data_IF_161458749738
#
_entry.id   IF_161458749738
#
_cell.length_a   1.000
_cell.length_b   1.000
_cell.length_c   1.000
_cell.angle_alpha   90.00
_cell.angle_beta   90.00
_cell.angle_gamma   90.00
#
_symmetry.space_group_name_H-M   'P 1'
#
loop_
_entity.id
_entity.type
_entity.pdbx_description
1 polymer ?
#
# COMPACT_ATOMS: atom_id res chain seq x y z
N UNK A 1 1.97 -33.45 29.73
CA UNK A 1 2.93 -32.82 29.51
C UNK A 1 3.09 -33.75 27.63
N UNK A 2 2.87 -32.69 26.72
CA UNK A 2 2.89 -32.92 25.07
C UNK A 2 4.16 -32.97 24.94
N UNK A 3 4.82 -33.98 24.87
CA UNK A 3 6.16 -33.99 24.67
C UNK A 3 6.68 -34.24 23.10
N UNK A 4 8.01 -33.37 22.82
CA UNK A 4 8.50 -32.97 22.03
C UNK A 4 7.78 -34.09 20.99
N UNK A 5 7.66 -33.77 19.18
CA UNK A 5 7.50 -34.60 18.19
C UNK A 5 8.66 -35.68 18.12
N UNK A 6 8.16 -36.98 17.62
CA UNK A 6 9.00 -38.13 17.93
C UNK A 6 9.92 -38.00 16.71
N UNK A 7 10.11 -37.13 15.79
CA UNK A 7 10.80 -36.49 14.59
C UNK A 7 10.54 -35.14 14.33
N UNK A 8 11.75 -34.50 14.09
CA UNK A 8 11.55 -33.29 12.93
C UNK A 8 12.38 -33.20 12.11
N UNK A 9 12.08 -31.70 11.50
CA UNK A 9 12.21 -31.80 10.10
C UNK A 9 13.79 -30.95 9.86
N UNK A 10 14.50 -30.90 9.06
CA UNK A 10 15.85 -30.33 8.82
C UNK A 10 15.60 -28.59 8.75
N UNK A 11 16.08 -27.89 8.94
CA UNK A 11 16.66 -26.84 9.22
C UNK A 11 15.62 -25.98 7.48
N UNK A 12 16.90 -27.19 6.01
CA UNK A 12 16.34 -26.71 4.52
C UNK A 12 14.87 -27.08 4.61
N UNK A 13 14.00 -27.65 5.73
CA UNK A 13 12.82 -28.24 5.21
C UNK A 13 12.00 -27.14 5.85
N UNK A 14 12.45 -26.55 6.85
CA UNK A 14 11.44 -25.93 7.68
C UNK A 14 11.50 -24.36 7.76
N UNK A 15 12.86 -24.01 7.65
CA UNK A 15 13.25 -22.53 7.51
C UNK A 15 13.57 -22.09 6.59
N UNK A 16 14.27 -22.49 5.28
CA UNK A 16 15.07 -22.06 4.25
C UNK A 16 13.71 -22.00 3.05
N UNK A 17 12.95 -22.79 3.07
CA UNK A 17 11.51 -22.24 2.33
C UNK A 17 11.01 -20.98 2.60
N UNK A 18 10.95 -20.17 3.63
CA UNK A 18 10.74 -19.22 4.22
C UNK A 18 11.20 -18.14 3.89
N UNK A 19 12.92 -17.81 3.67
CA UNK A 19 13.81 -17.46 3.29
C UNK A 19 13.79 -16.70 1.50
N UNK A 20 12.72 -15.66 1.26
CA UNK A 20 12.46 -14.63 0.21
C UNK A 20 13.80 -13.84 0.09
N UNK A 21 15.33 -14.11 -0.04
CA UNK A 21 16.09 -12.95 -0.80
C UNK A 21 15.83 -11.59 -1.73
N UNK A 22 14.33 -11.89 -2.17
CA UNK A 22 13.88 -11.53 -3.27
C UNK A 22 12.98 -10.04 -2.54
N UNK A 23 12.90 -10.67 -1.30
CA UNK A 23 12.30 -9.40 -0.53
C UNK A 23 12.70 -8.34 -0.15
N UNK A 24 14.47 -8.38 0.32
CA UNK A 24 15.39 -7.50 0.19
C UNK A 24 14.89 -6.54 -0.25
N UNK A 25 14.74 -5.19 0.46
CA UNK A 25 14.35 -3.81 -0.52
C UNK A 25 15.35 -3.02 0.27
N UNK A 26 15.72 -1.78 -0.92
CA UNK A 26 16.64 -0.68 -0.66
C UNK A 26 15.58 0.67 -0.67
N UNK A 27 15.77 1.88 -0.14
CA UNK A 27 15.19 2.90 -0.56
C UNK A 27 15.58 3.75 -1.39
N UNK A 28 16.22 2.91 -3.14
CA UNK A 28 16.85 3.71 -3.68
C UNK A 28 16.23 4.85 -4.14
N UNK A 29 15.15 5.57 -4.29
CA UNK A 29 14.38 6.86 -4.31
C UNK A 29 13.32 6.83 -3.21
N UNK A 30 13.18 7.58 -2.81
CA UNK A 30 12.29 8.12 -1.21
C UNK A 30 11.52 9.13 -1.65
N UNK A 31 10.16 9.28 -1.90
CA UNK A 31 9.52 10.96 -2.19
C UNK A 31 8.37 10.78 -1.23
N UNK A 32 7.92 12.02 -0.31
CA UNK A 32 6.99 12.39 -0.32
C UNK A 32 5.72 13.07 -1.11
N UNK A 33 4.76 12.76 -0.61
CA UNK A 33 3.50 13.14 -0.92
C UNK A 33 2.53 13.84 0.05
N UNK A 34 2.23 14.82 -0.01
CA UNK A 34 1.52 15.44 1.03
C UNK A 34 0.31 16.17 0.78
N UNK A 35 -0.82 16.15 1.84
CA UNK A 35 -1.74 17.27 1.53
C UNK A 35 -2.40 17.59 3.08
N UNK A 36 -3.36 18.53 2.88
CA UNK A 36 -4.54 18.70 4.07
C UNK A 36 -5.31 17.84 4.34
N UNK A 37 -5.87 17.48 5.99
CA UNK A 37 -6.20 16.62 6.36
C UNK A 37 -7.78 17.13 5.84
N UNK A 38 -8.05 18.41 6.00
CA UNK A 38 -9.27 19.30 5.32
C UNK A 38 -9.04 19.52 4.19
N UNK A 39 -10.37 19.30 3.49
CA UNK A 39 -10.71 19.97 2.27
C UNK A 39 -11.00 21.37 2.03
N UNK A 40 -11.62 22.10 1.44
CA UNK A 40 -11.33 23.47 1.75
C UNK A 40 -12.77 24.23 2.29
N UNK A 41 -14.03 22.62 2.12
CA UNK A 41 -15.28 23.45 2.43
C UNK A 41 -15.03 22.85 4.04
N UNK A 42 -14.16 22.32 4.59
CA UNK A 42 -14.55 21.81 5.94
C UNK A 42 -14.70 20.88 6.37
N UNK A 43 -14.91 19.88 5.00
CA UNK A 43 -15.03 18.42 4.89
C UNK A 43 -13.87 17.78 5.54
N UNK A 44 -13.77 16.59 5.89
CA UNK A 44 -12.47 15.45 5.77
C UNK A 44 -12.19 14.67 4.19
N UNK A 45 -10.77 15.02 4.04
CA UNK A 45 -10.52 13.72 3.17
C UNK A 45 -10.37 12.30 3.54
N UNK A 46 -11.53 11.68 3.35
CA UNK A 46 -11.26 10.30 3.70
C UNK A 46 -10.59 9.35 3.44
N UNK A 47 -9.69 8.90 4.08
CA UNK A 47 -8.79 7.82 2.97
C UNK A 47 -9.60 6.59 2.99
N UNK A 48 -10.58 6.19 3.52
CA UNK A 48 -12.04 5.04 3.77
C UNK A 48 -13.01 5.41 2.64
N UNK A 49 -13.09 6.42 2.31
CA UNK A 49 -13.98 6.91 1.24
C UNK A 49 -14.00 5.70 -0.18
N UNK A 50 -14.40 4.56 -1.19
CA UNK A 50 -14.30 3.98 -1.74
C UNK A 50 -14.33 4.63 -3.12
N UNK A 51 -14.71 6.34 -3.15
CA UNK A 51 -14.21 6.79 -4.41
C UNK A 51 -13.03 7.75 -4.77
N UNK A 52 -12.28 6.99 -3.65
CA UNK A 52 -10.85 7.33 -3.44
C UNK A 52 -9.91 6.12 -4.03
N UNK A 53 -10.74 5.46 -4.47
CA UNK A 53 -9.81 3.83 -4.87
C UNK A 53 -9.24 3.17 -3.37
N UNK A 54 -9.52 1.82 -3.31
CA UNK A 54 -9.28 0.85 -1.96
C UNK A 54 -8.73 0.15 -2.29
N UNK A 55 -7.51 -0.58 -1.87
CA UNK A 55 -7.18 -2.18 -1.81
C UNK A 55 -7.56 -2.86 -0.61
N UNK A 56 -7.61 -3.93 -0.94
CA UNK A 56 -8.49 -5.05 0.52
C UNK A 56 -7.10 -5.19 0.94
N UNK A 57 -7.19 -5.54 2.46
CA UNK A 57 -6.03 -5.51 3.47
C UNK A 57 -6.96 -6.47 4.67
N UNK A 58 -6.21 -7.50 4.86
CA UNK A 58 -6.47 -8.46 6.05
C UNK A 58 -6.10 -7.51 7.66
N UNK A 59 -6.87 -7.38 8.33
CA UNK A 59 -6.01 -6.98 9.95
C UNK A 59 -5.80 -8.13 10.60
N UNK A 60 -5.09 -7.91 11.62
CA UNK A 60 -4.61 -9.30 12.81
C UNK A 60 -6.05 -9.99 13.26
N UNK A 61 -7.02 -9.15 13.57
CA UNK A 61 -8.13 -10.36 13.72
C UNK A 61 -8.78 -10.83 12.96
N UNK A 62 -8.43 -11.01 11.73
CA UNK A 62 -8.84 -11.55 10.02
C UNK A 62 -9.72 -10.72 9.27
N UNK A 63 -10.37 -9.38 9.95
CA UNK A 63 -11.32 -9.08 9.27
C UNK A 63 -10.62 -8.31 8.17
N UNK A 64 -11.30 -8.63 7.32
CA UNK A 64 -10.99 -7.91 5.83
C UNK A 64 -11.38 -6.63 5.71
N UNK A 65 -10.72 -5.03 5.29
CA UNK A 65 -11.14 -3.93 5.45
C UNK A 65 -10.56 -3.26 3.80
N UNK A 66 -11.19 -2.30 3.50
CA UNK A 66 -10.70 -1.32 2.42
C UNK A 66 -10.12 -0.63 2.54
N UNK A 67 -8.61 -0.10 2.51
CA UNK A 67 -7.84 0.67 2.65
C UNK A 67 -7.31 1.60 0.96
N UNK A 68 -7.17 2.77 1.33
CA UNK A 68 -6.69 3.71 0.34
C UNK A 68 -4.78 3.00 -0.13
N UNK A 69 -4.65 3.02 -1.29
CA UNK A 69 -3.41 2.71 -1.88
C UNK A 69 -2.96 3.71 -3.33
N UNK A 70 -1.90 4.33 -3.09
CA UNK A 70 -1.43 5.20 -4.15
C UNK A 70 -1.13 4.47 -5.49
N UNK A 71 -1.14 3.29 -5.31
CA UNK A 71 -1.04 2.81 -6.73
C UNK A 71 -2.28 1.78 -7.77
N UNK A 72 -2.19 2.30 -8.68
CA UNK A 72 -3.09 1.83 -9.61
C UNK A 72 -3.16 0.17 -9.96
N UNK A 73 -4.64 -0.11 -10.57
CA UNK A 73 -5.45 -1.53 -10.08
C UNK A 73 -4.56 -2.63 -10.81
N UNK A 74 -3.47 -2.06 -11.62
CA UNK A 74 -2.62 -3.04 -12.72
C UNK A 74 -1.17 -3.48 -11.48
N UNK A 75 -1.44 -2.98 -10.02
CA UNK A 75 -0.76 -3.65 -9.15
C UNK A 75 1.12 -3.39 -9.54
N UNK A 76 1.08 -2.60 -10.25
CA UNK A 76 2.38 -2.07 -11.09
C UNK A 76 3.06 -0.90 -10.99
N UNK A 77 2.12 0.24 -11.43
CA UNK A 77 2.37 1.41 -11.58
C UNK A 77 2.03 2.69 -10.33
N UNK A 78 2.05 3.25 -10.24
CA UNK A 78 1.75 4.58 -9.67
C UNK A 78 0.38 5.19 -10.12
N UNK A 79 -0.83 5.66 -9.44
CA UNK A 79 -2.04 5.87 -9.82
C UNK A 79 -1.97 7.43 -10.67
N UNK A 80 -2.50 7.91 -11.64
CA UNK A 80 -2.09 8.85 -12.83
C UNK A 80 -2.87 10.23 -12.12
N UNK A 81 -3.66 10.07 -10.86
CA UNK A 81 -4.44 11.31 -10.59
C UNK A 81 -4.24 11.53 -9.19
N UNK A 82 -2.69 11.01 -8.47
CA UNK A 82 -2.33 11.35 -7.00
C UNK A 82 -2.34 12.34 -6.94
N UNK A 83 -1.52 12.79 -7.95
CA UNK A 83 -1.05 14.92 -7.50
C UNK A 83 -1.72 15.80 -7.89
N UNK A 84 -2.25 16.92 -7.47
CA UNK A 84 -2.86 18.00 -8.08
C UNK A 84 -2.27 18.75 -9.35
N UNK A 85 -1.28 18.44 -9.87
CA UNK A 85 -0.71 18.84 -11.20
C UNK A 85 -1.48 17.59 -12.06
N UNK A 86 -1.97 16.32 -11.83
CA UNK A 86 -2.59 15.59 -12.65
C UNK A 86 -3.45 16.15 -13.57
N UNK A 87 -3.78 15.97 -14.83
CA UNK A 87 -4.76 16.56 -15.35
C UNK A 87 -6.54 16.25 -15.24
N UNK A 88 -7.59 16.98 -15.24
CA UNK A 88 -8.14 16.33 -14.75
C UNK A 88 -8.71 16.27 -13.19
N UNK A 89 -9.35 15.48 -12.63
CA UNK A 89 -9.89 15.29 -10.97
C UNK A 89 -9.38 14.24 -10.29
N UNK A 90 -8.40 14.83 -9.11
CA UNK A 90 -7.02 14.33 -8.62
C UNK A 90 -7.68 14.18 -7.25
N UNK A 91 -6.48 13.85 -6.52
CA UNK A 91 -6.32 13.09 -5.08
C UNK A 91 -5.67 14.78 -4.57
N UNK A 92 -5.54 15.55 -5.18
CA UNK A 92 -4.50 16.90 -4.60
C UNK A 92 -3.53 16.62 -3.40
N UNK A 93 -2.61 15.42 -3.67
CA UNK A 93 -1.31 15.32 -3.34
C UNK A 93 -0.14 16.26 -3.72
N UNK A 94 0.03 16.82 -3.22
CA UNK A 94 1.68 17.79 -3.71
C UNK A 94 2.62 17.18 -3.32
N UNK A 95 3.91 16.71 -4.25
CA UNK A 95 5.00 15.97 -4.36
C UNK A 95 6.13 17.03 -3.65
N UNK A 96 6.85 16.59 -2.28
CA UNK A 96 7.85 17.53 -1.76
C UNK A 96 8.74 18.03 -2.50
N UNK A 97 8.94 17.51 -3.27
CA UNK A 97 10.40 17.49 -4.29
C UNK A 97 11.53 16.85 -3.97
N UNK A 98 12.68 17.14 -3.77
CA UNK A 98 14.23 16.36 -3.70
C UNK A 98 14.23 16.53 -1.98
N UNK A 99 14.37 15.29 -1.48
CA UNK A 99 15.11 15.07 -0.07
C UNK A 99 16.04 14.28 0.20
N UNK A 100 17.36 15.03 1.22
CA UNK A 100 18.88 15.14 1.84
C UNK A 100 18.29 12.94 1.65
N UNK A 101 19.19 12.41 1.53
CA UNK A 101 19.87 10.58 0.90
C UNK A 101 19.20 10.39 2.49
N UNK A 102 20.11 10.34 3.42
CA UNK A 102 19.98 10.14 4.95
C UNK A 102 19.30 10.36 5.99
N UNK A 103 18.00 11.78 5.58
CA UNK A 103 17.00 12.33 6.36
C UNK A 103 15.45 11.59 6.75
N UNK A 104 15.37 10.39 5.53
CA UNK A 104 14.11 10.25 5.72
C UNK A 104 13.50 8.78 6.44
N UNK A 105 13.09 8.97 7.53
CA UNK A 105 13.07 8.10 8.49
C UNK A 105 11.43 8.20 8.66
N UNK A 106 10.65 6.32 9.38
CA UNK A 106 10.14 6.64 9.95
C UNK A 106 10.31 5.63 11.64
N UNK A 107 10.10 6.39 12.44
CA UNK A 107 10.76 6.08 13.60
C UNK A 107 9.28 6.07 14.77
N UNK A 108 8.82 4.49 14.99
CA UNK A 108 8.31 4.03 15.87
C UNK A 108 8.51 4.27 17.50
N UNK A 109 8.12 4.91 18.22
CA UNK A 109 8.21 5.47 19.83
C UNK A 109 7.19 5.09 20.40
N UNK A 110 7.42 4.14 21.68
CA UNK A 110 6.77 3.51 22.93
C UNK A 110 7.03 3.72 23.95
N UNK A 111 6.76 4.57 24.47
CA UNK A 111 6.66 5.19 25.77
C UNK A 111 6.12 4.15 26.90
N UNK A 112 7.10 3.16 28.02
CA UNK A 112 6.71 1.99 28.64
C UNK A 112 7.36 2.80 29.97
N UNK A 113 5.75 2.46 31.18
CA UNK A 113 6.44 3.01 32.54
C UNK A 113 5.88 1.83 32.85
N UNK A 114 7.49 1.85 33.71
CA UNK A 114 7.74 0.23 34.37
C UNK A 114 7.51 0.53 35.87
N UNK A 115 7.22 -0.86 36.52
CA UNK A 115 6.89 -0.77 37.87
C UNK A 115 7.87 -1.73 38.13
N UNK A 116 9.02 -1.11 39.54
CA UNK A 116 9.78 -1.86 40.20
C UNK A 116 8.81 -2.68 41.02
N UNK A 117 9.83 -3.77 42.08
CA UNK A 117 9.16 -4.37 43.13
C UNK A 117 10.49 -4.58 44.34
N UNK A 118 10.12 -4.14 45.32
CA UNK A 118 11.19 -4.45 46.39
C UNK A 118 11.75 -6.01 46.25
N UNK A 119 10.62 -6.89 45.70
CA UNK A 119 10.85 -8.43 46.19
C UNK A 119 11.76 -9.17 45.29
N UNK A 120 11.97 -8.18 43.77
CA UNK A 120 12.77 -8.52 42.52
C UNK A 120 13.56 -7.47 42.04
N UNK A 121 15.17 -7.28 41.75
CA UNK A 121 15.73 -6.26 40.80
C UNK A 121 15.06 -6.01 39.46
N UNK A 122 14.13 -6.94 38.72
CA UNK A 122 13.31 -6.36 37.35
C UNK A 122 12.43 -5.80 37.72
N UNK A 123 12.08 -5.14 37.06
CA UNK A 123 10.76 -4.49 36.82
C UNK A 123 9.39 -5.79 36.84
N UNK A 124 8.49 -5.67 38.05
CA UNK A 124 7.45 -6.06 38.11
C UNK A 124 6.08 -6.33 37.19
N UNK A 125 5.93 -4.84 36.50
CA UNK A 125 4.68 -4.78 35.48
C UNK A 125 5.30 -3.46 34.73
N UNK A 126 5.14 -3.42 33.70
CA UNK A 126 5.33 -2.62 32.17
C UNK A 126 4.13 -2.31 31.50
N UNK A 127 4.10 -1.16 31.57
CA UNK A 127 2.33 -0.53 30.40
C UNK A 127 2.46 0.50 29.54
N UNK A 128 2.55 0.37 28.83
CA UNK A 128 2.42 1.13 27.39
C UNK A 128 1.58 2.58 28.14
N UNK A 129 2.50 3.57 27.68
CA UNK A 129 1.23 5.10 28.59
C UNK A 129 1.66 6.02 26.76
N UNK A 130 2.79 5.75 25.75
CA UNK A 130 2.56 6.59 24.74
C UNK A 130 2.98 5.68 23.76
N UNK A 131 2.20 6.56 22.04
CA UNK A 131 2.83 5.72 21.17
C UNK A 131 2.63 6.93 20.45
N UNK A 132 4.00 7.75 19.58
CA UNK A 132 4.30 8.60 19.39
C UNK A 132 5.28 8.52 17.55
N UNK A 133 4.89 7.43 17.07
CA UNK A 133 5.18 7.11 15.61
C UNK A 133 5.26 8.43 14.96
N UNK A 134 6.65 8.70 14.69
CA UNK A 134 7.16 10.00 13.91
C UNK A 134 7.19 9.83 12.42
N UNK A 135 7.43 10.67 11.36
CA UNK A 135 8.19 10.71 9.92
C UNK A 135 8.79 12.04 10.15
N UNK A 136 9.74 12.06 9.33
CA UNK A 136 10.91 12.55 9.12
C UNK A 136 11.46 12.56 7.86
N UNK A 137 11.60 13.94 7.22
CA UNK A 137 12.24 13.85 5.92
C UNK A 137 12.45 15.66 6.07
N UNK A 138 13.62 15.80 4.73
CA UNK A 138 14.48 16.87 4.97
C UNK A 138 14.29 17.33 3.46
N UNK A 139 13.80 18.49 2.97
CA UNK A 139 13.65 18.71 1.98
C UNK A 139 14.80 19.99 1.25
N UNK A 140 16.32 19.41 0.10
CA UNK A 140 16.78 20.19 -0.44
C UNK A 140 16.21 21.45 -0.99
N UNK A 141 14.86 21.40 -1.72
CA UNK A 141 14.16 22.04 -2.40
C UNK A 141 13.53 23.11 -1.75
N UNK A 142 14.41 24.53 -1.93
CA UNK A 142 13.18 25.82 -1.35
C UNK A 142 11.97 26.05 -2.33
N UNK A 143 10.98 25.44 -1.96
CA UNK A 143 9.98 25.82 -3.24
C UNK A 143 8.76 26.64 -2.27
N UNK A 144 7.42 27.11 -2.92
CA UNK A 144 6.56 27.19 -2.09
C UNK A 144 5.75 26.56 -0.94
N UNK A 145 5.96 25.09 -1.43
CA UNK A 145 5.27 24.36 -0.99
C UNK A 145 6.27 23.54 0.66
N UNK A 146 7.22 24.06 0.59
CA UNK A 146 8.01 23.19 1.76
C UNK A 146 8.06 24.42 2.67
N UNK A 147 8.04 26.05 2.09
CA UNK A 147 7.53 27.36 2.86
C UNK A 147 6.13 27.34 3.60
N UNK A 148 5.36 26.86 2.92
CA UNK A 148 3.71 26.33 3.15
C UNK A 148 3.44 25.85 4.60
N UNK A 149 4.84 24.24 4.92
CA UNK A 149 4.75 23.38 5.22
C UNK A 149 5.38 24.16 6.77
N UNK A 150 6.23 24.67 5.98
CA UNK A 150 7.12 25.43 7.50
C UNK A 150 6.21 26.69 8.16
N UNK A 151 5.03 27.09 7.99
CA UNK A 151 4.82 28.18 7.87
C UNK A 151 3.37 27.96 8.19
N UNK A 152 3.15 26.07 8.14
CA UNK A 152 1.32 25.54 8.76
C UNK A 152 1.10 26.45 8.04
N UNK A 153 0.93 26.62 6.78
CA UNK A 153 0.04 27.59 6.03
C UNK A 153 -1.00 26.13 5.43
N UNK A 154 -2.15 26.21 5.22
CA UNK A 154 -3.12 25.21 4.23
C UNK A 154 -2.60 25.21 3.14
N UNK A 155 -2.66 24.14 2.69
CA UNK A 155 -2.27 23.31 0.88
C UNK A 155 -3.57 23.47 0.69
N UNK A 156 -4.55 23.71 1.08
CA UNK A 156 -6.08 23.56 0.62
C UNK A 156 -6.53 25.12 -0.42
N UNK A 157 -5.79 25.59 -0.28
CA UNK A 157 -6.34 26.93 -0.94
C UNK A 157 -5.29 27.33 -2.27
N UNK A 158 -4.49 26.19 -2.52
CA UNK A 158 -3.62 26.05 -3.47
C UNK A 158 -1.88 26.70 -3.01
N UNK A 159 -1.35 25.57 -3.49
CA UNK A 159 0.33 26.48 -3.41
C UNK A 159 0.53 27.27 -4.48
N UNK A 160 1.20 28.33 -4.58
CA UNK A 160 1.72 29.29 -5.80
C UNK A 160 2.54 28.44 -6.59
N UNK A 161 2.57 28.25 -7.40
CA UNK A 161 3.66 27.96 -8.49
C UNK A 161 5.38 28.37 -8.29
N UNK A 162 6.57 27.30 -8.96
CA UNK A 162 7.60 28.06 -8.69
C UNK A 162 8.07 28.90 -9.77
N UNK A 163 8.70 29.89 -9.48
CA UNK A 163 8.95 31.36 -10.30
C UNK A 163 7.60 31.98 -10.17
N UNK A 164 6.94 32.03 -9.94
CA UNK A 164 6.03 33.07 -9.61
C UNK A 164 6.71 34.63 -9.24
N UNK A 165 6.33 35.41 -10.16
CA UNK A 165 7.16 36.90 -9.93
C UNK A 165 6.48 38.11 -8.79
N UNK A 166 7.71 38.10 -8.28
CA UNK A 166 7.35 38.91 -7.02
C UNK A 166 6.66 38.07 -5.55
N UNK A 167 6.65 36.83 -5.87
CA UNK A 167 6.45 35.95 -4.67
C UNK A 167 6.81 36.33 -3.48
N UNK A 168 5.65 36.71 -2.38
CA UNK A 168 6.27 36.60 -1.16
C UNK A 168 5.26 35.63 -0.30
N UNK A 169 5.84 34.77 0.68
CA UNK A 169 5.30 33.86 1.41
C UNK A 169 4.66 34.36 2.93
N UNK A 170 4.42 35.35 3.35
CA UNK A 170 4.16 35.79 4.92
C UNK A 170 4.19 34.71 6.13
N UNK A 171 4.95 34.99 6.98
CA UNK A 171 4.65 33.45 8.33
C UNK A 171 3.38 34.98 9.12
N UNK A 172 2.59 34.12 10.04
CA UNK A 172 1.83 35.28 10.65
C UNK A 172 3.37 35.47 12.38
N UNK A 173 2.32 35.73 12.99
CA UNK A 173 3.00 36.16 14.59
C UNK A 173 3.14 34.64 15.64
N UNK A 174 2.15 33.74 14.65
CA UNK A 174 1.90 32.18 15.13
C UNK A 174 1.86 31.17 14.15
N UNK A 175 2.15 30.03 14.70
CA UNK A 175 1.79 29.18 13.78
C UNK A 175 1.22 28.32 14.36
N UNK A 176 -0.18 27.98 13.81
CA UNK A 176 -1.14 26.75 13.79
C UNK A 176 -1.08 25.56 13.22
N UNK A 177 -0.83 24.52 13.87
CA UNK A 177 -0.60 23.19 13.57
C UNK A 177 -1.82 22.76 12.63
N UNK A 178 -1.41 22.59 11.37
CA UNK A 178 -2.70 21.78 10.49
C UNK A 178 -2.31 20.12 10.17
N UNK A 179 -3.58 19.23 10.08
CA UNK A 179 -3.99 18.53 10.43
C UNK A 179 -3.32 17.94 8.58
N UNK A 180 -2.66 16.57 8.44
CA UNK A 180 -2.21 16.21 7.22
C UNK A 180 -2.20 15.20 6.48
N UNK A 181 -2.33 14.58 5.48
CA UNK A 181 -1.83 13.22 5.26
C UNK A 181 -0.94 13.00 4.63
N UNK A 182 0.52 12.15 4.82
CA UNK A 182 1.51 12.17 4.32
C UNK A 182 1.25 10.74 3.49
N UNK A 183 1.88 10.34 2.24
CA UNK A 183 2.61 9.30 1.77
C UNK A 183 3.79 9.16 1.35
N UNK A 184 4.75 8.02 2.23
CA UNK A 184 5.85 8.38 2.34
C UNK A 184 6.25 7.01 1.39
N UNK A 185 6.54 7.14 0.00
CA UNK A 185 6.71 6.12 -1.20
C UNK A 185 8.44 5.40 -1.36
N UNK A 186 8.67 4.28 -1.69
CA UNK A 186 10.01 4.11 -1.55
C UNK A 186 9.87 3.42 -3.10
N UNK A 187 11.03 3.38 -4.01
CA UNK A 187 11.30 2.83 -5.12
C UNK A 187 12.33 2.12 -5.21
N UNK A 188 12.79 0.79 -5.54
CA UNK A 188 13.50 0.24 -5.24
C UNK A 188 13.67 -0.83 -6.50
N UNK A 189 14.08 0.30 -8.14
CA UNK A 189 13.30 -0.23 -9.40
C UNK A 189 12.15 -0.30 -9.89
N UNK A 190 11.84 -0.23 -11.23
CA UNK A 190 10.26 -0.76 -11.56
C UNK A 190 9.95 -2.07 -10.86
N UNK A 191 10.37 -2.57 -10.12
CA UNK A 191 10.42 -3.75 -9.84
C UNK A 191 9.83 -3.89 -8.27
N UNK A 192 10.28 -3.16 -7.57
CA UNK A 192 9.68 -3.26 -6.14
C UNK A 192 9.33 -1.77 -5.44
N UNK A 193 8.20 -1.31 -5.59
CA UNK A 193 7.44 -0.26 -5.00
C UNK A 193 6.40 -0.72 -3.39
N UNK A 194 6.93 0.48 -2.83
CA UNK A 194 6.36 0.43 -1.83
C UNK A 194 5.77 1.94 -0.88
N UNK A 195 4.76 2.01 -0.62
CA UNK A 195 3.88 3.48 0.32
C UNK A 195 3.73 2.91 1.70
N UNK A 196 4.36 3.94 2.14
CA UNK A 196 3.76 3.95 3.79
C UNK A 196 2.58 4.99 4.03
N UNK A 197 1.18 4.94 4.22
CA UNK A 197 0.19 5.85 3.91
C UNK A 197 0.31 6.31 5.70
N UNK A 198 -0.09 7.42 6.09
CA UNK A 198 0.06 8.10 7.24
C UNK A 198 -0.98 9.22 7.12
N UNK A 199 -2.22 8.59 7.10
CA UNK A 199 -3.58 8.75 6.98
C UNK A 199 -4.16 10.59 8.07
N UNK A 200 -3.14 9.94 8.97
CA UNK A 200 -3.22 11.41 9.83
C UNK A 200 -2.35 12.11 10.47
N UNK A 201 -2.25 13.42 10.59
CA UNK A 201 -0.51 13.91 10.94
C UNK A 201 -0.01 15.09 11.30
N UNK A 202 0.57 15.21 11.86
CA UNK A 202 0.27 17.28 12.58
C UNK A 202 1.60 16.94 13.07
N UNK A 203 2.49 18.74 12.93
CA UNK A 203 3.85 18.57 12.80
C UNK A 203 3.72 18.55 14.83
N UNK A 204 5.13 18.11 14.88
CA UNK A 204 5.41 17.68 15.98
C UNK A 204 7.14 18.77 16.17
N UNK A 205 7.42 18.98 15.00
CA UNK A 205 9.08 19.66 15.24
C UNK A 205 9.60 19.94 14.23
N UNK A 206 9.86 21.81 13.70
CA UNK A 206 10.51 22.09 12.37
C UNK A 206 12.15 22.00 12.91
N UNK A 207 13.44 21.54 12.20
CA UNK A 207 14.35 21.81 12.24
C UNK A 207 15.12 23.14 11.74
N UNK A 208 15.86 23.85 12.30
CA UNK A 208 16.81 24.83 11.90
C UNK A 208 16.89 24.96 10.51
N UNK A 209 17.24 26.17 10.29
CA UNK A 209 17.53 26.16 8.79
C UNK A 209 19.02 27.19 8.74
N UNK A 210 20.03 26.39 8.18
CA UNK A 210 21.67 26.92 7.91
C UNK A 210 21.65 27.55 6.67
N UNK A 211 22.12 28.72 6.63
CA UNK A 211 22.70 29.79 5.52
C UNK A 211 23.77 29.15 5.16
N UNK A 212 24.46 27.68 5.19
CA UNK A 212 25.55 27.42 5.48
C UNK A 212 26.39 27.91 3.84
N UNK A 213 27.40 28.21 3.56
CA UNK A 213 28.22 27.86 2.31
C UNK A 213 28.25 26.49 1.90
N UNK A 214 28.67 25.76 2.40
CA UNK A 214 29.17 24.65 2.38
C UNK A 214 27.76 23.65 2.01
N UNK A 215 26.67 23.60 2.45
CA UNK A 215 25.49 22.85 2.96
C UNK A 215 24.40 23.47 2.27
N UNK A 216 23.60 22.82 0.91
CA UNK A 216 22.16 23.49 0.83
C UNK A 216 21.29 23.78 1.51
N UNK A 217 20.55 24.33 1.24
CA UNK A 217 19.64 24.83 2.21
C UNK A 217 18.58 23.89 2.88
N UNK A 218 18.24 23.73 3.72
CA UNK A 218 17.67 22.84 4.49
C UNK A 218 16.67 22.85 5.52
N UNK A 219 15.56 22.29 5.73
CA UNK A 219 14.98 22.10 6.93
C UNK A 219 14.46 21.21 7.16
N UNK A 220 14.53 20.20 8.01
CA UNK A 220 14.07 18.88 8.56
C UNK A 220 12.27 19.10 8.62
N UNK A 221 11.25 18.66 8.85
CA UNK A 221 10.27 18.72 8.89
C UNK A 221 9.71 16.89 9.43
N UNK A 222 9.58 16.98 10.97
CA UNK A 222 8.96 16.24 11.82
C UNK A 222 7.08 16.07 12.12
N UNK A 223 6.89 14.98 11.48
CA UNK A 223 5.19 14.85 12.28
C UNK A 223 4.89 13.58 13.16
N UNK A 224 4.22 13.82 14.15
CA UNK A 224 4.12 12.89 14.49
C UNK A 224 2.39 12.30 13.68
N UNK A 225 2.47 11.24 13.92
CA UNK A 225 1.15 9.89 13.75
C UNK A 225 0.06 10.11 14.60
N UNK A 226 -0.95 10.23 14.45
CA UNK A 226 -2.57 10.77 15.14
C UNK A 226 -3.34 9.66 14.56
N UNK A 227 -4.22 9.24 15.66
CA UNK A 227 -5.45 8.65 15.20
C UNK A 227 -6.16 8.85 13.60
N UNK A 228 -6.70 8.28 13.18
CA UNK A 228 -7.15 8.33 11.76
C UNK A 228 -8.89 7.90 12.34
N UNK A 229 -9.67 8.57 12.48
CA UNK A 229 -11.16 8.10 12.70
C UNK A 229 -12.11 7.49 12.36
N UNK A 230 -11.45 7.64 10.44
CA UNK A 230 -12.15 7.27 9.47
C UNK A 230 -11.84 5.55 9.52
N UNK A 231 -10.37 5.42 8.68
CA UNK A 231 -9.86 4.09 8.36
C UNK A 231 -9.76 3.74 9.66
N UNK A 232 -9.76 3.64 10.72
CA UNK A 232 -9.32 3.08 11.69
C UNK A 232 -8.02 2.69 12.29
N UNK A 233 -7.02 3.13 11.10
CA UNK A 233 -5.58 2.91 11.22
C UNK A 233 -4.85 3.88 11.26
N UNK A 234 -3.57 4.00 12.58
CA UNK A 234 -2.72 4.76 12.50
C UNK A 234 -1.70 4.98 10.87
N UNK A 235 -1.47 3.98 10.51
CA UNK A 235 -0.64 3.64 9.27
C UNK A 235 -0.95 2.37 8.90
N UNK A 236 -1.03 2.27 7.36
CA UNK A 236 -0.36 1.32 6.78
C UNK A 236 0.67 1.19 5.50
N UNK A 237 1.32 0.20 4.93
CA UNK A 237 2.20 -0.50 4.02
C UNK A 237 1.34 -1.14 2.67
N UNK A 238 1.67 -0.13 1.90
CA UNK A 238 1.48 -0.32 0.11
C UNK A 238 2.03 -1.16 -0.31
N UNK A 239 2.22 -2.13 -1.18
CA UNK A 239 2.89 -3.01 -1.58
C UNK A 239 2.69 -2.81 -3.21
N UNK A 240 3.78 -2.55 -4.41
CA UNK A 240 3.45 -3.05 -5.55
C UNK A 240 4.60 -3.26 -6.31
N UNK A 241 4.50 -3.36 -7.60
CA UNK A 241 5.84 -3.48 -8.76
C UNK A 241 5.84 -4.93 -8.95
N UNK A 242 6.51 -5.08 -10.48
CA UNK A 242 6.63 -6.43 -11.17
C UNK A 242 7.46 -7.68 -10.31
N UNK A 243 8.40 -7.22 -9.35
CA UNK A 243 9.58 -8.03 -8.74
C UNK A 243 8.58 -8.22 -7.44
N UNK A 244 7.67 -7.65 -7.14
CA UNK A 244 6.98 -7.84 -5.57
C UNK A 244 5.74 -8.61 -5.68
N UNK A 245 5.08 -8.51 -6.96
CA UNK A 245 4.37 -9.40 -7.50
C UNK A 245 4.74 -11.15 -7.98
N UNK A 246 6.23 -11.15 -8.07
CA UNK A 246 6.32 -11.98 -9.01
C UNK A 246 7.53 -12.73 -7.48
N UNK A 247 7.49 -12.10 -6.40
CA UNK A 247 8.03 -12.79 -5.12
C UNK A 247 6.67 -13.02 -3.92
N UNK A 248 5.82 -13.49 -4.73
CA UNK A 248 4.63 -13.80 -3.76
C UNK A 248 4.74 -15.56 -4.47
N UNK A 249 5.41 -16.17 -3.43
CA UNK A 249 5.45 -17.98 -3.42
C UNK A 249 4.08 -18.42 -3.32
N UNK A 250 2.94 -18.38 -4.52
CA UNK A 250 1.60 -18.42 -4.64
C UNK A 250 1.62 -20.21 -4.97
N UNK A 251 1.75 -20.49 -4.82
CA UNK A 251 1.47 -22.23 -5.27
C UNK A 251 0.07 -22.00 -6.07
N UNK A 252 0.06 -22.42 -6.86
CA UNK A 252 -1.47 -22.45 -8.02
C UNK A 252 -2.36 -23.12 -6.63
N UNK A 253 -2.04 -24.41 -6.56
CA UNK A 253 -2.96 -25.24 -5.81
C UNK A 253 -4.04 -24.77 -4.48
N UNK A 254 -1.97 -23.88 -4.06
CA UNK A 254 -3.22 -23.32 -2.51
C UNK A 254 -3.74 -21.97 -2.38
N UNK A 255 -3.65 -21.17 -3.57
CA UNK A 255 -3.88 -19.82 -3.87
C UNK A 255 -4.87 -19.31 -4.39
N UNK A 256 -6.09 -19.11 -3.86
CA UNK A 256 -7.58 -18.93 -4.55
C UNK A 256 -7.45 -17.85 -5.63
N UNK A 257 -7.89 -17.73 -7.30
CA UNK A 257 -8.38 -16.92 -8.09
C UNK A 257 -8.42 -16.05 -7.11
N UNK A 258 -7.98 -14.77 -8.37
CA UNK A 258 -9.08 -13.45 -8.29
C UNK A 258 -9.52 -13.34 -9.56
N UNK A 259 -10.98 -13.84 -9.26
CA UNK A 259 -11.92 -13.33 -10.29
C UNK A 259 -12.83 -11.83 -10.65
N UNK A 260 -12.33 -10.89 -11.53
CA UNK A 260 -12.84 -10.00 -11.65
C UNK A 260 -13.34 -9.74 -12.99
N UNK A 261 -14.85 -9.29 -12.62
CA UNK A 261 -16.29 -8.91 -13.98
C UNK A 261 -15.37 -7.91 -14.31
N UNK A 262 -15.71 -8.23 -16.35
CA UNK A 262 -15.60 -7.03 -16.61
C UNK A 262 -16.63 -6.38 -17.63
N UNK A 263 -16.47 -5.29 -18.24
CA UNK A 263 -17.98 -5.59 -19.34
C UNK A 263 -17.96 -6.25 -20.14
N UNK A 264 -19.35 -6.30 -20.71
CA UNK A 264 -19.13 -7.05 -22.03
C UNK A 264 -19.85 -8.82 -21.55
N UNK A 265 -20.46 -8.59 -20.54
CA UNK A 265 -20.48 -10.17 -19.76
C UNK A 265 -19.17 -10.64 -19.86
N UNK A 266 -18.25 -10.59 -19.41
CA UNK A 266 -16.58 -10.97 -19.09
C UNK A 266 -16.56 -11.01 -17.63
N UNK A 267 -15.26 -11.97 -17.35
CA UNK A 267 -14.87 -11.85 -15.97
C UNK A 267 -13.01 -12.34 -16.47
N UNK A 268 -12.40 -11.24 -15.81
CA UNK A 268 -10.86 -11.79 -15.80
C UNK A 268 -10.54 -12.66 -14.45
N UNK A 269 -9.76 -14.01 -14.47
CA UNK A 269 -9.51 -14.42 -13.45
C UNK A 269 -7.52 -14.84 -13.27
N UNK A 270 -7.29 -14.19 -12.28
CA UNK A 270 -6.11 -14.38 -12.44
C UNK A 270 -5.58 -15.02 -11.05
N UNK A 271 -4.29 -15.85 -11.37
CA UNK A 271 -3.81 -16.53 -10.49
C UNK A 271 -2.56 -16.75 -10.50
N UNK A 272 -1.62 -17.41 -9.57
CA UNK A 272 -0.77 -17.81 -9.50
C UNK A 272 -0.56 -18.63 -10.92
N UNK A 273 0.97 -18.48 -11.92
CA UNK A 273 1.20 -19.18 -12.98
C UNK A 273 1.97 -20.46 -12.33
N UNK A 274 1.22 -21.90 -12.43
CA UNK A 274 2.09 -23.10 -11.97
C UNK A 274 2.97 -23.53 -12.23
N UNK A 275 3.90 -23.16 -11.60
CA UNK A 275 5.80 -23.49 -11.66
C UNK A 275 6.13 -25.28 -12.60
N UNK A 276 4.87 -25.78 -12.07
CA UNK A 276 5.39 -27.23 -12.22
C UNK A 276 4.74 -27.83 -13.56
N UNK A 277 3.87 -27.35 -13.87
CA UNK A 277 3.27 -27.32 -15.38
C UNK A 277 3.59 -26.52 -16.51
N UNK A 278 4.40 -27.26 -17.37
CA UNK A 278 5.16 -26.79 -18.52
C UNK A 278 3.82 -26.18 -20.34
N UNK A 279 4.14 -24.89 -19.69
CA UNK A 279 3.12 -24.67 -21.30
C UNK A 279 1.58 -25.48 -21.17
N UNK A 280 0.77 -24.41 -19.57
CA UNK A 280 -0.15 -25.20 -19.37
C UNK A 280 -1.56 -24.80 -20.59
N UNK A 281 -2.22 -26.11 -20.49
CA UNK A 281 -3.68 -25.58 -21.11
C UNK A 281 -4.57 -25.31 -20.00
N UNK A 282 -5.55 -24.19 -20.19
CA UNK A 282 -5.85 -23.64 -19.09
C UNK A 282 -7.50 -23.85 -19.34
N UNK A 283 -8.32 -24.41 -18.13
CA UNK A 283 -9.49 -25.13 -18.29
C UNK A 283 -10.16 -24.25 -16.81
N UNK A 284 -11.48 -23.70 -16.89
CA UNK A 284 -12.09 -22.83 -15.65
C UNK A 284 -13.68 -24.11 -15.55
N UNK A 285 -14.00 -24.12 -14.84
CA UNK A 285 -15.36 -23.86 -13.68
C UNK A 285 -15.72 -22.94 -13.05
N UNK A 286 -17.09 -22.89 -12.73
CA UNK A 286 -17.40 -21.62 -12.52
C UNK A 286 -18.74 -21.89 -11.48
N UNK A 287 -19.09 -22.11 -10.55
CA UNK A 287 -19.90 -22.20 -9.47
C UNK A 287 -21.23 -21.03 -9.74
N UNK A 288 -22.46 -21.75 -10.12
CA UNK A 288 -24.04 -21.26 -10.34
C UNK A 288 -24.62 -21.73 -8.85
N UNK A 289 -25.06 -20.99 -8.20
CA UNK A 289 -25.92 -21.74 -6.59
C UNK A 289 -24.75 -22.67 -5.95
N UNK A 290 -25.57 -23.67 -6.08
CA UNK A 290 -24.77 -25.01 -5.14
C UNK A 290 -23.86 -25.68 -5.98
N UNK A 291 -24.31 -25.57 -7.21
CA UNK A 291 -23.32 -26.27 -8.71
C UNK A 291 -22.60 -25.17 -9.05
N UNK A 292 -21.26 -26.50 -10.10
CA UNK A 292 -20.22 -26.28 -10.35
C UNK A 292 -20.50 -26.86 -12.03
N UNK A 293 -20.39 -25.64 -13.30
CA UNK A 293 -20.35 -25.56 -14.48
C UNK A 293 -19.40 -25.27 -15.24
N UNK A 294 -19.09 -25.88 -16.57
CA UNK A 294 -17.94 -25.40 -17.28
C UNK A 294 -17.70 -24.35 -17.89
N UNK A 295 -16.87 -23.09 -17.53
CA UNK A 295 -16.61 -22.33 -18.09
C UNK A 295 -15.88 -22.04 -19.09
N UNK A 296 -16.31 -20.69 -20.34
CA UNK A 296 -15.88 -20.94 -21.90
C UNK A 296 -15.13 -19.76 -21.51
N UNK A 297 -13.50 -20.48 -21.48
CA UNK A 297 -12.25 -19.76 -21.56
C UNK A 297 -11.68 -19.17 -22.55
N UNK A 298 -11.51 -18.03 -22.92
CA UNK A 298 -11.08 -17.12 -24.06
C UNK A 298 -9.61 -17.52 -24.62
N UNK A 299 -9.36 -17.83 -26.19
CA UNK A 299 -7.62 -18.51 -26.52
C UNK A 299 -7.06 -17.15 -26.08
N UNK A 300 -5.75 -17.46 -26.18
CA UNK A 300 -4.95 -16.87 -25.10
C UNK A 300 -4.77 -16.23 -23.63
N UNK A 301 -4.32 -16.71 -23.12
CA UNK A 301 -3.68 -16.25 -21.20
C UNK A 301 -2.68 -15.29 -21.88
N UNK A 302 -2.59 -14.14 -20.59
CA UNK A 302 -1.66 -13.36 -20.88
C UNK A 302 -0.95 -13.36 -19.02
N UNK A 303 0.78 -13.55 -19.11
CA UNK A 303 0.91 -13.63 -18.36
C UNK A 303 2.34 -12.51 -17.59
N UNK A 304 2.30 -11.99 -16.91
CA UNK A 304 2.68 -10.86 -16.05
C UNK A 304 2.94 -11.43 -14.66
N UNK A 305 4.70 -11.14 -14.28
CA UNK A 305 4.99 -11.32 -12.83
C UNK A 305 4.76 -12.03 -12.38
N UNK A 306 4.70 -13.21 -12.57
CA UNK A 306 4.10 -14.41 -11.94
C UNK A 306 2.94 -15.21 -12.13
N UNK A 307 2.25 -14.29 -12.68
CA UNK A 307 0.76 -14.49 -12.64
C UNK A 307 0.11 -14.49 -14.00
N UNK A 308 -1.36 -15.56 -13.96
CA UNK A 308 -1.72 -15.64 -15.65
C UNK A 308 -3.29 -15.51 -15.15
N UNK A 309 -3.46 -14.44 -16.49
CA UNK A 309 -4.64 -14.20 -16.17
C UNK A 309 -5.42 -14.76 -17.94
N UNK A 310 -6.89 -15.21 -17.15
CA UNK A 310 -7.32 -16.22 -18.51
C UNK A 310 -8.63 -15.12 -18.55
N UNK A 311 -9.12 -14.96 -19.51
CA UNK A 311 -10.88 -14.26 -20.05
C UNK A 311 -11.90 -15.86 -20.04
N UNK A 312 -13.05 -14.93 -18.79
CA UNK A 312 -14.06 -15.88 -19.04
C UNK A 312 -14.92 -15.22 -19.94
N UNK A 313 -15.53 -15.64 -20.72
CA UNK A 313 -16.51 -15.12 -21.69
C UNK A 313 -18.00 -16.07 -21.28
N UNK A 314 -19.10 -15.27 -22.48
CA UNK A 314 -20.49 -16.03 -22.16
C UNK A 314 -21.33 -15.78 -20.68
N UNK A 315 -20.78 -14.92 -19.70
CA UNK A 315 -21.41 -14.81 -18.46
C UNK A 315 -22.95 -14.24 -18.87
N UNK A 316 -23.96 -14.54 -17.43
CA UNK A 316 -24.91 -14.01 -18.32
C UNK A 316 -25.40 -12.79 -17.48
N UNK A 317 -25.94 -12.01 -17.70
CA UNK A 317 -25.85 -10.26 -17.05
C UNK A 317 -26.50 -10.89 -16.03
N UNK A 318 -25.78 -9.65 -14.65
CA UNK A 318 -26.52 -9.35 -13.46
C UNK A 318 -26.46 -10.86 -12.42
N UNK A 319 -25.76 -12.39 -12.70
CA UNK A 319 -25.81 -12.95 -12.17
C UNK A 319 -24.69 -13.17 -11.11
N UNK A 320 -25.67 -13.54 -10.14
CA UNK A 320 -23.68 -13.64 -8.76
C UNK A 320 -23.45 -14.93 -9.12
N UNK A 321 -21.83 -14.98 -9.32
CA UNK A 321 -21.36 -16.44 -9.47
C UNK A 321 -20.83 -16.54 -8.29
N UNK A 322 -20.49 -17.95 -7.49
CA UNK A 322 -19.80 -18.38 -6.17
C UNK A 322 -18.54 -18.33 -6.12
N UNK A 323 -17.79 -18.51 -7.15
CA UNK A 323 -16.50 -18.43 -7.88
C UNK A 323 -16.18 -19.42 -8.90
N UNK A 324 -14.87 -19.09 -9.39
CA UNK A 324 -14.31 -20.26 -10.23
C UNK A 324 -13.29 -20.43 -9.84
N UNK A 325 -12.86 -21.98 -9.87
CA UNK A 325 -11.01 -23.13 -10.06
C UNK A 325 -11.34 -22.99 -11.49
N UNK A 326 -9.34 -22.81 -11.80
CA UNK A 326 -8.82 -22.97 -12.79
C UNK A 326 -8.43 -24.41 -12.49
N UNK A 327 -8.38 -24.86 -14.02
CA UNK A 327 -7.84 -26.31 -13.82
C UNK A 327 -6.42 -26.11 -15.02
N UNK A 328 -5.39 -26.31 -14.52
CA UNK A 328 -3.74 -26.33 -15.19
C UNK A 328 -3.14 -27.26 -15.96
N UNK A 329 -2.86 -27.41 -17.08
CA UNK A 329 -3.35 -29.28 -17.41
C UNK A 329 -1.61 -28.88 -18.73
N UNK A 330 -0.72 -29.95 -18.74
CA UNK A 330 0.14 -30.13 -19.59
C UNK A 330 0.46 -31.62 -19.50
N UNK A 331 0.37 -32.75 -20.75
CA UNK A 331 0.53 -33.84 -20.82
C UNK A 331 -0.24 -34.38 -19.71
N UNK A 332 0.18 -35.23 -18.73
CA UNK A 332 -0.61 -36.35 -17.83
C UNK A 332 -0.42 -35.23 -16.31
N UNK A 333 0.15 -34.02 -16.26
CA UNK A 333 0.48 -33.00 -14.84
C UNK A 333 -1.30 -32.13 -15.22
N UNK A 334 -1.60 -32.38 -14.04
CA UNK A 334 -2.77 -31.27 -13.89
C UNK A 334 -2.61 -31.15 -12.58
N UNK A 335 -3.09 -30.13 -12.20
CA UNK A 335 -3.39 -29.23 -10.68
C UNK A 335 -4.27 -28.54 -11.02
N UNK A 336 -5.40 -28.01 -9.59
CA UNK A 336 -6.47 -27.01 -10.36
C UNK A 336 -6.12 -26.47 -8.79
N UNK A 337 -7.00 -25.29 -8.64
CA UNK A 337 -6.75 -24.15 -7.72
C UNK A 337 -7.81 -24.06 -6.86
N UNK A 338 -7.70 -23.48 -5.88
CA UNK A 338 -9.17 -23.33 -4.74
C UNK A 338 -9.85 -22.64 -5.59
N UNK A 339 -11.10 -22.41 -4.78
CA UNK A 339 -11.90 -21.30 -5.25
C UNK A 339 -11.63 -20.26 -5.61
N UNK A 340 -12.46 -19.73 -6.64
CA UNK A 340 -12.05 -18.08 -6.18
C UNK A 340 -12.76 -17.17 -4.83
N UNK A 341 -12.59 -15.83 -5.36
CA UNK A 341 -13.85 -14.94 -4.77
C UNK A 341 -14.90 -14.95 -5.56
N UNK A 342 -16.11 -14.80 -5.20
CA UNK A 342 -17.71 -14.79 -5.04
C UNK A 342 -17.29 -12.95 -6.30
N UNK A 343 -18.19 -13.06 -7.17
CA UNK A 343 -18.53 -12.49 -8.13
C UNK A 343 -19.92 -11.83 -9.19
N UNK A 344 -20.18 -10.82 -9.21
CA UNK A 344 -21.15 -10.46 -10.00
C UNK A 344 -20.94 -10.02 -11.40
N UNK A 345 -21.62 -10.77 -12.49
CA UNK A 345 -21.11 -10.10 -13.70
C UNK A 345 -22.38 -9.04 -14.58
N UNK A 346 -21.34 -8.12 -15.19
CA UNK A 346 -22.18 -6.99 -15.43
C UNK A 346 -22.08 -6.57 -17.10
N UNK A 347 -23.26 -6.22 -17.56
CA UNK A 347 -23.60 -6.22 -19.03
C UNK A 347 -23.09 -5.09 -19.50
N UNK A 348 -22.76 -3.83 -19.27
CA UNK A 348 -22.28 -2.71 -19.15
C UNK A 348 -21.80 -2.06 -17.72
#
# INVERSE_FOLDING_TARGET
MTGLPATGASWAQMIEPGLNPLAIRYGQITDIFIRDYFNADGSVFNLADPAKGLGPATLPNGQVVNLFTPFAADGVSIRPDLLVTAPGENLGFHHVGLLKEDSTSITPDQTMQQTPSAQQVRSARNVLTKLDDKIVFEPLEETPLTRYLKYELPLVNGVPALGTPGLIIPRGNTDVPVDRIIIAMIVDTDGQLLARVLPHVITDKKGKEDLARKNPYSSQLTYEVLPDPFSKQAEWTCYAGSQWNASGDFEFETFAPLATPVTGLTANVQFPTPTDVASPVYTAQIQQGTTWAAATVAPSPTVAGGFTTIQLTGLTASTAYGGVQVTATSGETTVTSPVSNAFTSTAS
#
